data_IF_612045629204
#
_entry.id   IF_612045629204
#
_cell.length_a   1.000
_cell.length_b   1.000
_cell.length_c   1.000
_cell.angle_alpha   90.00
_cell.angle_beta   90.00
_cell.angle_gamma   90.00
#
_symmetry.space_group_name_H-M   'P 1'
#
loop_
_entity.id
_entity.type
_entity.pdbx_description
1 polymer ?
#
# COMPACT_ATOMS: atom_id res chain seq x y z
N UNK A 1 -34.18 32.69 -36.38
CA UNK A 1 -34.03 32.28 -35.02
C UNK A 1 -33.01 30.97 -34.97
N UNK A 2 -32.10 31.44 -34.49
CA UNK A 2 -31.16 30.48 -34.01
C UNK A 2 -31.28 29.38 -33.61
N UNK A 3 -31.32 27.84 -33.89
CA UNK A 3 -31.40 27.03 -32.76
C UNK A 3 -30.03 26.84 -32.35
N UNK A 4 -29.92 26.59 -30.76
CA UNK A 4 -28.86 26.32 -29.96
C UNK A 4 -29.18 24.86 -29.61
N UNK A 5 -27.68 24.42 -30.43
CA UNK A 5 -27.55 23.06 -30.02
C UNK A 5 -26.97 22.92 -28.49
N UNK A 6 -27.75 22.70 -27.67
CA UNK A 6 -26.89 21.85 -26.48
C UNK A 6 -26.05 20.93 -26.34
N UNK A 7 -25.01 21.10 -26.13
CA UNK A 7 -23.80 20.62 -25.87
C UNK A 7 -23.88 19.97 -24.64
N UNK A 8 -24.47 18.62 -24.86
CA UNK A 8 -24.66 17.80 -23.32
C UNK A 8 -23.13 17.66 -23.10
N UNK A 9 -22.16 18.43 -22.23
CA UNK A 9 -20.86 18.18 -21.69
C UNK A 9 -21.01 17.05 -20.73
N UNK A 10 -21.25 15.54 -21.10
CA UNK A 10 -20.83 14.42 -20.71
C UNK A 10 -19.35 14.89 -19.44
N UNK A 11 -19.86 15.43 -17.84
CA UNK A 11 -18.75 15.00 -17.17
C UNK A 11 -18.54 13.55 -16.64
N UNK A 12 -17.58 12.85 -17.82
CA UNK A 12 -17.11 12.11 -18.01
C UNK A 12 -15.90 11.76 -16.87
N UNK A 13 -14.95 13.00 -16.70
CA UNK A 13 -14.29 13.23 -15.74
C UNK A 13 -14.14 12.79 -14.11
N UNK A 14 -15.40 12.22 -13.97
CA UNK A 14 -15.77 12.06 -12.37
C UNK A 14 -15.71 10.71 -11.74
N UNK A 15 -14.81 9.65 -12.22
CA UNK A 15 -14.91 8.27 -11.61
C UNK A 15 -13.32 8.27 -10.99
N UNK A 16 -11.91 8.81 -11.98
CA UNK A 16 -10.85 8.96 -11.56
C UNK A 16 -10.57 9.96 -10.36
N UNK A 17 -11.25 11.44 -10.88
CA UNK A 17 -11.02 11.79 -9.38
C UNK A 17 -11.58 11.53 -7.74
N UNK A 18 -12.53 11.09 -7.53
CA UNK A 18 -13.07 10.24 -6.69
C UNK A 18 -12.80 9.04 -6.18
N UNK A 19 -12.08 8.38 -6.77
CA UNK A 19 -11.11 7.24 -6.07
C UNK A 19 -9.97 7.47 -5.48
N UNK A 20 -9.21 9.19 -5.33
CA UNK A 20 -7.58 9.49 -4.93
C UNK A 20 -8.29 10.14 -3.70
N UNK A 21 -9.44 10.79 -3.74
CA UNK A 21 -9.79 12.00 -2.49
C UNK A 21 -10.51 10.90 -1.29
N UNK A 22 -10.98 10.01 -1.20
CA UNK A 22 -11.14 8.76 -0.16
C UNK A 22 -10.01 8.21 0.65
N UNK A 23 -9.14 7.99 -0.29
CA UNK A 23 -7.71 7.25 0.38
C UNK A 23 -7.16 8.40 2.21
N UNK A 24 -6.84 7.43 3.06
CA UNK A 24 -6.22 8.33 4.27
C UNK A 24 -5.26 9.17 3.94
N UNK A 25 -4.30 8.47 2.89
CA UNK A 25 -3.26 9.47 2.23
C UNK A 25 -3.54 9.49 0.89
N UNK A 26 -4.07 10.62 0.47
CA UNK A 26 -4.39 10.93 -1.16
C UNK A 26 -2.82 10.80 -2.18
N UNK A 27 -3.14 10.45 -3.76
CA UNK A 27 -2.15 10.07 -4.27
C UNK A 27 -1.63 12.10 -5.19
N UNK A 28 -0.61 12.31 -5.30
CA UNK A 28 -0.18 12.94 -6.33
C UNK A 28 -0.65 12.60 -7.78
N UNK A 29 -1.26 11.48 -7.57
CA UNK A 29 -1.48 11.16 -9.43
C UNK A 29 -1.94 12.74 -10.05
N UNK A 30 -1.91 12.54 -11.24
CA UNK A 30 -2.59 13.55 -12.14
C UNK A 30 -3.16 12.33 -13.51
N UNK A 31 -4.67 12.89 -12.76
CA UNK A 31 -5.45 12.09 -13.79
C UNK A 31 -5.25 12.31 -15.31
N UNK A 32 -5.10 13.61 -16.05
CA UNK A 32 -4.59 13.78 -16.78
C UNK A 32 -2.97 13.31 -17.54
N UNK A 33 -2.52 12.60 -16.39
CA UNK A 33 -0.80 12.15 -16.72
C UNK A 33 -1.14 10.48 -17.40
N UNK A 34 -2.75 9.67 -16.66
CA UNK A 34 -2.92 8.32 -17.22
C UNK A 34 -3.42 7.84 -18.49
N UNK A 35 -2.36 6.68 -18.83
CA UNK A 35 -2.39 6.14 -20.25
C UNK A 35 -3.72 5.63 -20.38
N UNK A 36 -3.97 4.81 -19.21
CA UNK A 36 -5.53 4.01 -19.06
C UNK A 36 -6.75 3.88 -18.05
N UNK A 37 -7.34 4.22 -18.57
CA UNK A 37 -8.49 4.27 -17.19
C UNK A 37 -9.53 3.30 -17.31
N UNK A 38 -9.76 2.54 -18.34
CA UNK A 38 -10.42 1.52 -18.83
C UNK A 38 -10.18 -0.12 -18.29
N UNK A 39 -9.28 -0.21 -18.45
CA UNK A 39 -8.13 -1.82 -17.99
C UNK A 39 -8.03 -1.87 -16.84
N UNK A 40 -8.40 -3.11 -16.02
CA UNK A 40 -8.13 -3.41 -14.75
C UNK A 40 -7.68 -4.84 -14.54
N UNK A 41 -6.24 -5.07 -14.26
CA UNK A 41 -6.00 -6.62 -13.99
C UNK A 41 -6.47 -7.41 -12.77
N UNK A 42 -6.77 -8.61 -13.87
CA UNK A 42 -7.70 -9.57 -13.30
C UNK A 42 -6.67 -10.13 -12.09
N UNK A 43 -5.56 -10.77 -12.71
CA UNK A 43 -4.70 -11.62 -12.15
C UNK A 43 -3.29 -10.88 -12.29
N UNK A 44 -2.37 -11.45 -11.70
CA UNK A 44 -0.87 -11.48 -11.60
C UNK A 44 -0.26 -13.39 -11.87
N UNK A 45 0.48 -13.60 -12.46
CA UNK A 45 0.32 -15.30 -13.01
C UNK A 45 2.19 -15.67 -12.67
N UNK A 46 2.60 -15.77 -11.93
CA UNK A 46 3.81 -16.61 -12.20
C UNK A 46 4.25 -17.72 -12.97
N UNK A 47 4.72 -17.26 -13.98
CA UNK A 47 5.14 -18.08 -14.66
C UNK A 47 5.97 -19.69 -14.27
N UNK A 48 5.28 -20.62 -14.30
CA UNK A 48 6.46 -22.01 -14.14
C UNK A 48 7.40 -21.60 -15.07
N UNK A 49 8.73 -22.75 -14.17
CA UNK A 49 9.65 -23.44 -14.69
C UNK A 49 8.95 -24.23 -15.83
N UNK A 50 10.22 -25.06 -16.79
CA UNK A 50 9.67 -26.43 -17.64
C UNK A 50 8.86 -27.64 -16.67
N UNK A 51 8.75 -27.92 -15.81
CA UNK A 51 8.23 -28.99 -14.87
C UNK A 51 7.49 -28.51 -13.97
N UNK A 52 7.15 -26.79 -13.87
CA UNK A 52 6.02 -26.54 -13.10
C UNK A 52 4.97 -25.79 -13.61
N UNK A 53 3.42 -26.03 -12.91
CA UNK A 53 2.50 -25.02 -13.68
C UNK A 53 2.88 -24.08 -13.25
N UNK A 54 1.87 -23.21 -14.30
CA UNK A 54 1.86 -21.47 -14.39
C UNK A 54 0.75 -21.33 -12.34
N UNK A 55 1.38 -20.54 -11.47
CA UNK A 55 0.84 -20.05 -10.47
C UNK A 55 0.23 -18.82 -10.64
N UNK A 56 -1.36 -18.72 -9.95
CA UNK A 56 -1.74 -17.04 -9.69
C UNK A 56 -1.25 -16.80 -8.45
N UNK A 57 -0.64 -15.81 -8.26
CA UNK A 57 -0.47 -14.81 -7.18
C UNK A 57 -0.50 -14.04 -6.75
N UNK A 58 -1.67 -13.26 -7.87
CA UNK A 58 -2.67 -12.22 -7.79
C UNK A 58 -3.63 -12.31 -8.58
N UNK A 59 -4.93 -12.18 -7.82
CA UNK A 59 -5.96 -12.22 -8.09
C UNK A 59 -7.12 -11.15 -7.66
N UNK A 60 -7.67 -10.06 -8.16
CA UNK A 60 -8.05 -8.58 -8.42
C UNK A 60 -9.59 -9.45 -8.05
N UNK A 61 -10.62 -8.69 -7.76
CA UNK A 61 -11.83 -8.29 -8.14
C UNK A 61 -12.67 -7.08 -7.93
N UNK A 62 -13.30 -6.59 -8.92
CA UNK A 62 -14.30 -5.21 -8.62
C UNK A 62 -15.47 -5.33 -8.64
N UNK A 63 -16.08 -4.14 -8.03
CA UNK A 63 -17.37 -4.19 -8.09
C UNK A 63 -18.24 -3.78 -9.31
N UNK A 64 -19.55 -3.19 -9.45
CA UNK A 64 -20.18 -2.79 -10.50
C UNK A 64 -19.59 -0.91 -10.59
N UNK A 65 -19.15 -0.31 -10.01
CA UNK A 65 -18.17 1.51 -9.54
C UNK A 65 -17.13 1.06 -10.23
N UNK A 66 -16.81 -0.41 -10.36
CA UNK A 66 -15.10 0.28 -10.77
C UNK A 66 -13.77 -0.02 -9.23
N UNK A 67 -14.61 -0.44 -8.42
CA UNK A 67 -13.96 -0.34 -7.05
C UNK A 67 -13.26 -1.91 -6.64
N UNK A 68 -12.35 -1.96 -6.12
CA UNK A 68 -11.40 -3.28 -5.67
C UNK A 68 -12.35 -3.41 -4.79
N UNK A 69 -13.02 -5.36 -4.36
CA UNK A 69 -13.60 -5.32 -3.90
C UNK A 69 -12.83 -6.76 -2.83
N UNK A 70 -12.12 -6.94 -3.23
CA UNK A 70 -11.17 -8.27 -3.38
C UNK A 70 -9.79 -8.32 -3.85
N UNK A 71 -8.64 -8.61 -3.04
CA UNK A 71 -7.59 -8.96 -3.50
C UNK A 71 -6.90 -10.25 -2.80
N UNK A 72 -6.43 -11.46 -3.63
CA UNK A 72 -6.15 -12.54 -3.47
C UNK A 72 -4.61 -12.81 -3.55
N UNK A 73 -3.49 -12.63 -2.54
CA UNK A 73 -2.25 -12.94 -3.04
C UNK A 73 -2.35 -14.27 -2.02
N UNK A 74 -0.59 -14.51 -2.85
CA UNK A 74 -0.05 -15.54 -1.92
C UNK A 74 0.10 -15.91 -0.37
N UNK A 75 0.47 -14.79 0.21
CA UNK A 75 0.31 -15.08 1.56
C UNK A 75 -0.99 -14.27 2.26
N UNK A 76 -1.86 -13.57 1.37
CA UNK A 76 -3.37 -12.91 1.97
C UNK A 76 -4.22 -12.64 1.52
N UNK A 77 -5.28 -12.74 1.71
CA UNK A 77 -6.65 -12.67 0.76
C UNK A 77 -7.21 -10.97 1.72
N UNK A 78 -7.55 -9.77 0.87
CA UNK A 78 -7.96 -8.78 1.44
C UNK A 78 -9.31 -8.65 0.96
N UNK A 79 -10.39 -8.33 1.52
CA UNK A 79 -11.82 -8.05 1.27
C UNK A 79 -12.42 -6.47 1.49
N UNK A 80 -13.09 -5.91 0.89
CA UNK A 80 -13.20 -4.87 0.96
C UNK A 80 -15.27 -4.58 1.39
N UNK A 81 -15.68 -3.62 1.68
CA UNK A 81 -16.53 -3.60 1.85
C UNK A 81 -16.91 -1.92 1.47
N UNK A 82 -18.19 -1.07 0.77
CA UNK A 82 -18.05 0.17 0.53
C UNK A 82 -19.70 0.61 1.33
N UNK A 83 -19.24 1.89 1.66
CA UNK A 83 -21.33 2.02 1.81
C UNK A 83 -21.33 3.08 0.56
N UNK A 84 -22.67 3.18 0.40
CA UNK A 84 -23.72 3.29 -0.82
C UNK A 84 -23.32 4.95 -1.67
N UNK A 85 -22.61 5.72 -0.53
CA UNK A 85 -21.49 6.73 -0.99
C UNK A 85 -20.33 6.64 -1.72
N UNK A 86 -19.69 5.11 -1.09
CA UNK A 86 -18.31 4.78 -1.95
C UNK A 86 -17.64 5.10 -0.96
N UNK A 87 -17.49 5.27 0.19
CA UNK A 87 -16.70 5.30 1.44
C UNK A 87 -16.38 4.00 1.63
N UNK A 88 -15.46 3.77 2.09
CA UNK A 88 -14.89 1.98 2.78
C UNK A 88 -15.63 1.68 3.71
N UNK A 89 -16.70 1.11 4.03
CA UNK A 89 -17.12 0.61 5.39
C UNK A 89 -16.47 -0.67 6.20
N UNK A 90 -15.86 -1.08 5.27
CA UNK A 90 -14.95 -1.86 5.95
C UNK A 90 -14.00 -3.13 5.26
N UNK A 91 -12.97 -2.91 5.99
CA UNK A 91 -11.74 -3.85 5.55
C UNK A 91 -11.41 -5.22 6.16
N UNK A 92 -10.67 -6.64 5.22
CA UNK A 92 -10.66 -6.87 6.29
C UNK A 92 -9.19 -7.97 5.83
N UNK A 93 -8.14 -8.67 6.31
CA UNK A 93 -6.96 -9.55 5.69
C UNK A 93 -7.32 -10.83 6.53
N UNK A 94 -6.65 -11.60 5.64
CA UNK A 94 -6.52 -12.89 6.30
C UNK A 94 -5.13 -13.43 5.48
N UNK A 95 -4.63 -13.78 6.41
CA UNK A 95 -3.04 -14.58 5.93
C UNK A 95 -2.83 -15.99 6.02
N UNK A 96 -2.38 -16.32 4.44
CA UNK A 96 -2.27 -17.74 3.94
C UNK A 96 -0.87 -18.19 4.76
N UNK A 97 -0.70 -18.70 5.60
CA UNK A 97 0.49 -19.27 6.07
C UNK A 97 1.57 -20.54 5.52
N UNK A 98 2.60 -20.21 5.38
CA UNK A 98 3.47 -21.53 4.88
C UNK A 98 3.64 -21.62 3.58
N UNK A 99 3.47 -20.53 2.52
CA UNK A 99 3.28 -20.78 0.94
C UNK A 99 4.73 -20.90 0.35
N UNK A 100 5.44 -21.38 -0.39
CA UNK A 100 6.28 -21.42 -1.01
C UNK A 100 6.27 -20.06 -1.93
N UNK A 101 7.73 -19.45 -2.04
CA UNK A 101 7.87 -18.63 -2.80
C UNK A 101 6.98 -17.00 -2.98
N UNK A 102 6.57 -16.99 -1.33
CA UNK A 102 6.17 -15.32 -0.65
C UNK A 102 7.93 -14.33 -1.34
N UNK A 103 7.59 -13.73 -1.89
CA UNK A 103 8.97 -12.17 -2.14
C UNK A 103 8.52 -11.37 -1.48
N UNK A 104 6.80 -10.97 -1.62
CA UNK A 104 6.37 -9.39 -1.07
C UNK A 104 5.52 -10.28 0.07
N UNK A 105 5.44 -9.56 1.35
CA UNK A 105 4.11 -9.95 2.01
C UNK A 105 3.64 -8.89 2.86
N UNK A 106 2.17 -8.61 2.21
CA UNK A 106 0.94 -7.69 1.83
C UNK A 106 0.41 -7.47 3.33
N UNK A 107 0.14 -8.30 4.53
CA UNK A 107 0.15 -8.43 5.70
C UNK A 107 1.02 -8.83 7.00
N UNK A 108 0.79 -7.99 7.72
CA UNK A 108 1.35 -8.86 9.18
C UNK A 108 0.62 -9.91 9.88
N UNK A 109 -0.75 -9.08 9.67
CA UNK A 109 -1.79 -9.67 10.69
C UNK A 109 -2.99 -10.15 10.36
N UNK A 110 -3.94 -11.01 10.82
CA UNK A 110 -5.49 -11.29 10.23
C UNK A 110 -6.27 -10.31 11.08
N UNK A 111 -6.87 -9.89 10.33
CA UNK A 111 -7.73 -8.72 10.67
C UNK A 111 -9.34 -8.32 10.09
N UNK A 112 -10.27 -7.72 10.87
CA UNK A 112 -10.84 -6.50 10.27
C UNK A 112 -11.40 -5.80 10.84
N UNK A 113 -11.41 -4.51 10.26
CA UNK A 113 -11.36 -3.13 10.73
C UNK A 113 -13.03 -2.52 9.73
N UNK A 114 -13.78 -2.18 10.73
CA UNK A 114 -14.84 -1.36 10.57
C UNK A 114 -14.70 0.39 11.04
N UNK A 115 -14.99 1.23 9.66
CA UNK A 115 -15.10 2.11 9.67
C UNK A 115 -16.25 3.55 10.01
N UNK A 116 -15.66 4.90 10.84
CA UNK A 116 -16.95 5.17 10.48
C UNK A 116 -16.38 7.20 10.05
N UNK A 117 -17.46 7.60 9.92
CA UNK A 117 -16.73 8.86 8.60
C UNK A 117 -17.65 10.14 9.13
N UNK A 118 -16.64 11.03 8.94
CA UNK A 118 -17.68 12.32 9.15
C UNK A 118 -17.16 13.56 8.28
N UNK A 119 -17.69 13.89 7.15
CA UNK A 119 -17.92 14.56 6.14
C UNK A 119 -16.84 14.37 5.31
N UNK A 120 -16.79 13.33 4.99
CA UNK A 120 -15.69 12.31 4.08
C UNK A 120 -14.80 11.58 4.75
N UNK A 121 -13.98 12.36 5.62
CA UNK A 121 -13.16 11.73 6.38
C UNK A 121 -13.22 10.46 7.32
N UNK A 122 -12.43 9.47 7.38
CA UNK A 122 -12.28 8.46 8.85
C UNK A 122 -12.10 9.44 10.16
N UNK A 123 -12.94 9.30 10.62
CA UNK A 123 -12.76 10.07 12.15
C UNK A 123 -12.57 8.44 12.92
N UNK A 124 -12.73 7.40 13.04
CA UNK A 124 -12.73 6.10 13.85
C UNK A 124 -12.47 4.93 13.09
N UNK A 125 -11.56 3.96 13.55
CA UNK A 125 -11.77 2.94 13.07
C UNK A 125 -11.79 1.72 14.21
N UNK A 126 -13.03 0.42 13.91
CA UNK A 126 -12.97 -0.45 15.29
C UNK A 126 -12.17 -1.73 14.69
N UNK A 127 -10.90 -2.00 14.94
CA UNK A 127 -10.04 -3.06 14.45
C UNK A 127 -10.01 -4.61 15.17
N UNK A 128 -9.72 -5.49 14.61
CA UNK A 128 -9.93 -6.35 15.52
C UNK A 128 -9.08 -7.83 15.18
N UNK A 129 -8.52 -7.78 15.77
CA UNK A 129 -7.36 -8.73 15.20
C UNK A 129 -7.15 -10.30 15.61
N UNK A 130 -7.02 -11.11 15.04
CA UNK A 130 -6.90 -12.30 15.37
C UNK A 130 -5.98 -13.35 15.23
N UNK A 131 -6.02 -14.24 15.64
CA UNK A 131 -4.83 -15.20 15.34
C UNK A 131 -4.11 -15.55 14.31
N UNK A 132 -2.69 -15.17 14.29
CA UNK A 132 -1.97 -15.27 13.40
C UNK A 132 -2.57 -16.84 12.33
N UNK A 133 -2.92 -17.37 13.11
CA UNK A 133 -2.99 -19.06 12.51
C UNK A 133 -4.65 -19.34 11.96
N UNK A 134 -5.59 -18.50 12.28
CA UNK A 134 -6.95 -18.46 11.84
C UNK A 134 -7.10 -19.53 10.24
N UNK A 135 -7.81 -20.28 10.50
CA UNK A 135 -8.03 -20.64 9.32
C UNK A 135 -9.58 -19.46 8.24
N UNK A 136 -9.83 -18.66 9.59
CA UNK A 136 -11.40 -17.89 8.79
C UNK A 136 -10.72 -16.58 9.99
N UNK A 137 -12.05 -15.87 9.58
CA UNK A 137 -11.93 -14.58 10.59
C UNK A 137 -13.59 -14.61 11.46
N UNK A 138 -14.13 -15.78 11.25
CA UNK A 138 -15.15 -16.16 11.88
C UNK A 138 -15.29 -16.06 14.05
N UNK A 139 -13.94 -16.00 13.92
CA UNK A 139 -13.26 -16.52 15.83
C UNK A 139 -14.31 -15.55 16.36
N UNK A 140 -13.27 -15.96 17.76
CA UNK A 140 -13.59 -14.78 18.50
C UNK A 140 -12.05 -13.74 18.45
N UNK A 141 -11.72 -12.36 18.29
CA UNK A 141 -10.16 -11.63 17.81
C UNK A 141 -9.80 -11.68 19.18
N UNK A 142 -8.10 -12.17 19.13
CA UNK A 142 -7.57 -11.89 20.40
C UNK A 142 -7.35 -10.47 20.84
N UNK A 143 -7.14 -9.47 20.05
CA UNK A 143 -7.37 -8.22 20.14
C UNK A 143 -8.56 -7.29 19.62
N UNK A 144 -8.75 -5.92 20.11
CA UNK A 144 -9.74 -5.20 19.89
C UNK A 144 -9.09 -4.20 19.97
N UNK A 145 -8.75 -3.16 19.00
CA UNK A 145 -8.24 -1.77 18.72
C UNK A 145 -9.33 -0.82 18.65
N UNK A 146 -9.73 0.51 19.29
CA UNK A 146 -10.31 1.56 18.58
C UNK A 146 -9.06 2.69 18.64
N UNK A 147 -9.57 3.12 16.80
CA UNK A 147 -8.23 3.76 16.44
C UNK A 147 -9.06 5.29 16.30
N UNK A 148 -8.36 6.17 16.56
CA UNK A 148 -8.90 7.47 16.39
C UNK A 148 -8.41 8.72 15.54
N UNK A 149 -8.77 8.68 14.56
CA UNK A 149 -7.97 9.91 13.33
C UNK A 149 -8.13 11.78 13.95
N UNK A 150 -6.99 12.45 13.93
CA UNK A 150 -7.20 13.84 14.11
C UNK A 150 -6.58 14.53 12.74
N UNK A 151 -7.31 14.85 12.27
CA UNK A 151 -6.82 16.56 11.03
C UNK A 151 -6.51 17.57 11.76
N UNK A 152 -5.89 18.28 10.99
CA UNK A 152 -5.16 19.77 11.14
C UNK A 152 -6.25 20.63 10.36
N UNK A 153 -6.20 22.16 10.58
CA UNK A 153 -7.37 23.16 9.91
C UNK A 153 -7.08 23.14 8.36
N UNK A 154 -6.54 22.32 7.45
CA UNK A 154 -5.85 21.85 6.23
C UNK A 154 -6.36 20.65 6.02
N UNK A 155 -7.35 20.03 6.63
CA UNK A 155 -7.66 18.53 6.40
C UNK A 155 -6.91 17.64 6.31
N UNK A 156 -5.87 17.83 6.72
CA UNK A 156 -4.40 16.50 6.34
C UNK A 156 -4.20 15.92 7.74
N UNK A 157 -4.26 14.59 7.84
CA UNK A 157 -4.39 13.63 8.99
C UNK A 157 -3.18 13.84 9.26
N UNK A 158 -2.94 14.23 10.64
CA UNK A 158 -1.66 14.51 11.48
C UNK A 158 -1.47 13.47 12.56
N UNK A 159 -2.38 13.09 12.60
CA UNK A 159 -2.34 11.79 14.33
C UNK A 159 -3.35 10.48 13.60
N UNK A 160 -3.01 9.66 13.97
CA UNK A 160 -4.00 8.10 14.11
C UNK A 160 -3.68 7.69 16.37
N UNK A 161 -4.54 7.49 16.95
CA UNK A 161 -3.83 7.12 18.31
C UNK A 161 -4.99 6.04 18.17
N UNK A 162 -4.34 4.25 18.40
CA UNK A 162 -4.42 3.21 18.40
C UNK A 162 -4.66 2.62 19.83
N UNK A 163 -6.18 2.40 20.26
CA UNK A 163 -6.34 1.88 21.46
C UNK A 163 -6.32 0.33 21.91
N UNK A 164 -5.80 0.06 22.62
CA UNK A 164 -6.08 -1.53 23.15
C UNK A 164 -7.47 -1.44 23.74
N UNK A 165 -8.47 -1.68 23.72
CA UNK A 165 -9.98 -1.95 24.58
C UNK A 165 -9.60 -2.63 25.84
N UNK A 166 -8.79 -3.72 25.31
CA UNK A 166 -8.64 -4.77 27.55
C UNK A 166 -7.66 -4.07 27.82
N UNK A 167 -6.93 -3.43 27.71
CA UNK A 167 -5.98 -3.05 28.75
C UNK A 167 -5.42 -1.29 28.62
N UNK A 168 -5.87 -0.74 27.25
CA UNK A 168 -5.90 0.87 27.83
C UNK A 168 -4.40 0.77 27.41
N UNK A 169 -3.67 0.17 26.25
CA UNK A 169 -2.20 0.41 25.69
C UNK A 169 -2.52 1.09 24.44
N UNK A 170 -1.75 2.20 23.83
CA UNK A 170 -1.82 3.09 23.10
C UNK A 170 -0.44 2.86 21.69
N UNK A 171 -0.94 2.73 20.69
CA UNK A 171 0.35 3.49 19.46
C UNK A 171 -0.23 4.52 19.29
N UNK A 172 0.60 5.48 19.09
CA UNK A 172 0.20 7.24 18.70
C UNK A 172 0.97 7.20 17.05
N UNK A 173 0.68 7.45 16.17
CA UNK A 173 1.25 7.90 14.99
C UNK A 173 1.00 9.15 14.93
N UNK A 174 2.11 10.14 14.74
CA UNK A 174 2.30 11.22 14.05
C UNK A 174 3.00 11.13 12.75
N UNK A 175 2.25 12.02 12.02
CA UNK A 175 2.28 12.10 10.55
C UNK A 175 3.06 13.98 10.01
N UNK A 176 3.92 13.72 9.43
CA UNK A 176 4.33 15.32 8.79
C UNK A 176 4.33 15.11 7.41
N UNK A 177 4.18 16.61 6.85
CA UNK A 177 4.16 16.93 5.35
C UNK A 177 5.50 17.75 4.73
N UNK A 178 6.17 17.20 3.90
CA UNK A 178 6.84 18.26 3.22
C UNK A 178 5.91 19.43 2.58
N UNK A 179 6.70 20.46 2.28
CA UNK A 179 6.23 21.31 1.08
C UNK A 179 5.48 21.20 0.44
N UNK A 180 5.50 20.33 -0.12
CA UNK A 180 4.59 19.70 -1.80
C UNK A 180 3.49 18.60 -0.84
N UNK A 181 3.02 19.11 0.33
CA UNK A 181 2.22 18.85 1.18
C UNK A 181 2.01 16.89 0.63
N UNK A 182 3.42 15.79 0.44
CA UNK A 182 3.40 14.67 0.67
C UNK A 182 4.29 14.41 2.06
N UNK A 183 3.33 12.78 2.36
CA UNK A 183 3.81 12.36 3.23
C UNK A 183 5.12 11.82 4.08
N UNK A 184 6.09 13.19 4.76
CA UNK A 184 7.47 12.55 4.47
C UNK A 184 7.91 12.29 5.91
N UNK A 185 6.97 11.99 7.01
CA UNK A 185 7.77 11.43 8.28
C UNK A 185 6.06 10.29 8.97
N UNK A 186 6.75 9.38 9.23
CA UNK A 186 6.16 8.95 10.46
C UNK A 186 6.44 8.46 11.63
N UNK A 187 5.90 9.01 12.58
CA UNK A 187 6.14 8.82 14.37
C UNK A 187 5.58 7.25 14.44
N UNK A 188 5.82 6.54 15.30
CA UNK A 188 5.32 5.48 15.91
C UNK A 188 5.52 5.95 17.04
N UNK A 189 4.82 5.86 18.53
CA UNK A 189 5.13 5.60 20.08
C UNK A 189 3.99 4.83 20.30
N UNK A 190 4.56 3.28 21.24
CA UNK A 190 3.96 2.44 21.90
C UNK A 190 3.88 2.86 23.29
N UNK A 191 2.72 2.98 23.81
CA UNK A 191 2.55 3.75 25.28
C UNK A 191 2.35 2.84 25.65
N UNK A 192 2.42 2.71 27.49
CA UNK A 192 1.49 1.89 28.60
C UNK A 192 1.39 2.81 29.49
N UNK A 193 -0.04 3.65 29.77
CA UNK A 193 -0.25 4.92 30.53
C UNK A 193 0.26 6.02 30.09
N UNK A 194 1.04 6.91 30.50
CA UNK A 194 1.72 7.94 30.21
C UNK A 194 3.47 7.58 29.54
N UNK A 195 4.11 6.82 29.77
CA UNK A 195 5.20 6.28 29.46
C UNK A 195 6.00 5.43 28.10
N UNK A 196 6.71 6.40 27.54
CA UNK A 196 7.14 5.45 25.91
C UNK A 196 7.56 4.09 26.33
N UNK A 197 7.16 3.39 25.63
CA UNK A 197 7.85 1.82 26.21
C UNK A 197 8.77 1.39 24.55
N UNK A 198 7.98 2.04 23.82
CA UNK A 198 8.84 1.92 22.10
C UNK A 198 8.68 2.57 21.02
N UNK A 199 9.67 3.00 20.06
CA UNK A 199 9.30 4.04 18.86
C UNK A 199 10.17 3.65 17.69
N UNK A 200 9.49 3.92 16.71
CA UNK A 200 9.91 3.49 15.44
C UNK A 200 10.04 5.03 14.54
N UNK A 201 10.58 5.88 13.45
CA UNK A 201 10.45 6.21 12.66
C UNK A 201 10.51 5.84 10.64
N UNK A 202 9.84 6.45 9.99
CA UNK A 202 10.00 6.16 9.22
C UNK A 202 10.02 7.31 8.07
N UNK A 203 11.03 7.90 7.48
CA UNK A 203 11.30 8.71 6.24
C UNK A 203 11.42 8.63 5.41
N UNK A 204 10.17 9.35 4.07
CA UNK A 204 9.62 9.18 3.17
C UNK A 204 10.28 10.28 2.06
N UNK A 205 11.08 9.93 1.24
CA UNK A 205 11.44 10.94 -0.09
C UNK A 205 11.11 10.75 -0.93
N UNK A 206 10.89 11.86 -1.86
CA UNK A 206 9.51 11.34 -3.22
C UNK A 206 10.75 11.78 -4.06
N UNK A 207 10.43 11.52 -5.79
CA UNK A 207 10.70 12.09 -6.78
C UNK A 207 9.89 13.34 -7.12
N UNK A 208 10.37 14.01 -8.55
CA UNK A 208 9.27 15.21 -8.84
C UNK A 208 7.77 14.66 -9.08
N UNK A 209 7.76 13.79 -9.45
CA UNK A 209 6.29 13.06 -10.18
C UNK A 209 5.41 12.08 -8.72
N UNK A 210 6.16 12.13 -7.67
CA UNK A 210 5.55 12.19 -6.34
C UNK A 210 5.62 10.54 -6.00
N UNK A 211 6.29 10.14 -6.48
CA UNK A 211 6.99 8.38 -6.37
C UNK A 211 7.50 8.54 -4.90
N UNK A 212 7.43 7.16 -4.09
CA UNK A 212 8.63 7.55 -3.28
C UNK A 212 9.57 6.67 -3.60
N UNK A 213 11.07 7.25 -3.96
CA UNK A 213 12.13 6.58 -4.18
C UNK A 213 13.05 5.95 -2.62
N UNK A 214 13.06 6.57 -1.59
CA UNK A 214 13.47 6.10 -0.53
C UNK A 214 12.57 6.18 0.55
N UNK A 215 12.60 4.94 1.48
CA UNK A 215 12.22 4.66 2.95
C UNK A 215 13.62 4.54 3.68
N UNK A 216 13.42 5.40 4.87
CA UNK A 216 15.15 5.02 5.77
C UNK A 216 13.73 4.90 7.20
N UNK A 217 13.84 3.84 7.68
CA UNK A 217 13.19 2.93 8.99
C UNK A 217 14.27 3.56 9.86
N UNK A 218 14.34 4.29 11.44
CA UNK A 218 14.86 4.16 12.37
C UNK A 218 14.41 4.37 13.42
N UNK A 219 15.29 3.32 14.48
CA UNK A 219 15.11 3.02 15.89
C UNK A 219 15.56 4.04 17.00
N UNK A 220 14.66 4.86 17.73
CA UNK A 220 15.51 5.78 18.53
C UNK A 220 15.73 4.96 19.70
N UNK A 221 16.63 5.32 20.23
CA UNK A 221 17.13 4.78 22.02
C UNK A 221 16.31 5.13 22.57
N UNK A 222 15.60 4.49 23.63
CA UNK A 222 15.12 5.09 24.93
C UNK A 222 16.09 5.53 25.48
N UNK A 223 15.49 6.73 26.19
CA UNK A 223 16.19 7.51 27.46
C UNK A 223 17.58 8.36 27.02
N UNK A 224 18.12 8.83 25.00
CA UNK A 224 18.53 9.63 24.90
C UNK A 224 18.94 10.05 23.63
N UNK A 225 18.30 11.57 23.53
CA UNK A 225 17.36 12.97 22.96
C UNK A 225 18.27 13.28 22.25
N UNK A 226 20.07 12.94 22.28
CA UNK A 226 20.78 13.84 21.32
C UNK A 226 21.24 13.50 20.35
N UNK A 227 21.33 11.91 20.40
CA UNK A 227 21.66 11.07 19.43
C UNK A 227 20.92 11.00 18.12
N UNK A 228 21.52 11.06 16.88
CA UNK A 228 21.11 10.96 15.68
C UNK A 228 20.28 9.06 15.55
N UNK A 229 18.99 8.63 15.61
CA UNK A 229 18.21 7.45 15.72
C UNK A 229 19.32 6.02 14.83
N UNK A 230 19.20 5.04 15.09
CA UNK A 230 20.07 4.19 14.21
C UNK A 230 19.29 3.56 13.59
N UNK A 231 19.78 3.51 11.70
CA UNK A 231 19.43 3.36 10.87
C UNK A 231 18.98 1.99 10.69
N UNK A 232 17.63 0.82 10.98
CA UNK A 232 17.48 -0.21 11.05
C UNK A 232 17.05 -1.12 9.58
N UNK A 233 16.91 -0.01 8.35
CA UNK A 233 16.36 -0.66 7.26
C UNK A 233 15.97 0.96 6.65
N UNK A 234 16.78 0.66 4.90
CA UNK A 234 16.58 1.34 4.07
C UNK A 234 16.15 0.73 3.04
N UNK A 235 15.22 1.14 1.95
CA UNK A 235 14.51 0.91 0.79
C UNK A 235 14.75 2.04 -0.21
N UNK A 236 15.45 1.70 -1.15
CA UNK A 236 15.41 2.61 -2.42
C UNK A 236 14.73 2.22 -3.50
N UNK A 237 14.38 3.05 -4.05
CA UNK A 237 13.59 2.41 -5.48
C UNK A 237 13.89 3.13 -6.41
N UNK A 238 13.82 2.78 -7.75
CA UNK A 238 13.94 3.76 -8.62
C UNK A 238 12.85 3.32 -10.03
N UNK A 239 12.52 4.20 -10.74
CA UNK A 239 11.19 3.97 -11.65
C UNK A 239 12.32 4.15 -13.08
N UNK A 240 11.60 3.43 -13.88
CA UNK A 240 11.73 3.92 -15.63
C UNK A 240 11.24 5.21 -15.40
N UNK A 241 11.36 6.39 -16.48
CA UNK A 241 11.68 7.17 -16.71
C UNK A 241 10.30 7.57 -17.44
N UNK A 242 10.24 8.44 -16.37
CA UNK A 242 8.38 9.25 -17.02
C UNK A 242 8.36 10.01 -18.15
N UNK A 243 7.19 9.29 -19.36
CA UNK A 243 6.92 9.05 -20.66
C UNK A 243 5.82 8.95 -21.18
N UNK A 244 5.08 7.74 -20.50
CA UNK A 244 3.57 7.79 -21.10
C UNK A 244 2.74 6.51 -19.94
N UNK A 245 4.00 6.09 -18.75
CA UNK A 245 3.66 5.31 -17.94
C UNK A 245 2.92 4.82 -16.06
N UNK A 246 1.93 5.97 -16.48
CA UNK A 246 0.81 6.07 -15.09
C UNK A 246 0.53 4.49 -15.23
N UNK A 247 0.12 3.70 -14.53
CA UNK A 247 -0.76 2.97 -14.15
C UNK A 247 -2.09 2.79 -13.61
N UNK A 248 -3.09 2.09 -14.00
CA UNK A 248 -4.07 2.66 -13.71
C UNK A 248 -4.76 2.96 -12.03
N UNK A 249 -4.85 4.42 -11.78
CA UNK A 249 -5.16 4.29 -10.45
C UNK A 249 -6.46 2.81 -9.45
N UNK A 250 -6.73 1.76 -10.33
CA UNK A 250 -7.70 0.77 -9.69
C UNK A 250 -6.78 -0.05 -9.35
N UNK A 251 -5.56 -0.10 -9.16
CA UNK A 251 -4.39 -1.04 -8.24
C UNK A 251 -4.08 -0.49 -6.57
N UNK A 252 -4.48 1.05 -6.66
CA UNK A 252 -4.14 1.75 -5.41
C UNK A 252 -5.29 0.87 -4.62
N UNK A 253 -4.40 0.41 -3.28
CA UNK A 253 -5.18 0.14 -2.18
C UNK A 253 -6.11 1.26 -1.45
N UNK A 254 -7.18 0.90 -1.23
CA UNK A 254 -8.30 2.07 -0.07
C UNK A 254 -7.44 2.50 1.11
N UNK A 255 -7.20 1.51 1.42
CA UNK A 255 -6.17 1.94 2.69
C UNK A 255 -4.72 1.65 2.73
N UNK A 256 -3.83 2.73 2.28
CA UNK A 256 -2.64 2.93 1.90
C UNK A 256 -2.08 2.63 3.11
N UNK A 257 -2.52 3.42 3.97
CA UNK A 257 -1.33 3.61 5.42
C UNK A 257 -1.45 1.97 5.98
N UNK A 258 -1.90 0.90 6.17
CA UNK A 258 -1.20 -0.51 6.37
C UNK A 258 -0.06 -1.03 5.33
N UNK A 259 0.41 -0.27 4.13
CA UNK A 259 1.43 -0.24 3.52
C UNK A 259 2.50 0.16 3.29
N UNK A 260 2.18 1.36 3.90
CA UNK A 260 3.32 2.51 3.66
C UNK A 260 4.64 2.13 3.95
N UNK A 261 4.89 0.75 4.98
CA UNK A 261 6.68 0.36 5.56
C UNK A 261 6.31 -0.82 4.85
N UNK A 262 5.76 -1.39 4.12
CA UNK A 262 5.58 -2.54 3.70
C UNK A 262 6.10 -3.22 2.07
N UNK A 263 4.61 -2.76 1.91
CA UNK A 263 4.71 -3.12 -0.03
C UNK A 263 4.82 -1.78 -0.97
N UNK A 264 6.18 -1.70 -1.00
CA UNK A 264 6.20 -0.05 -1.93
C UNK A 264 5.82 -0.92 -3.34
N UNK A 265 5.21 -1.79 -3.80
CA UNK A 265 4.80 -2.27 -5.17
C UNK A 265 3.44 -1.53 -5.53
N UNK A 266 2.56 -2.04 -4.01
CA UNK A 266 1.76 -1.39 -3.83
C UNK A 266 0.95 -0.11 -3.70
N UNK A 267 1.98 0.41 -3.69
CA UNK A 267 1.83 1.98 -3.57
C UNK A 267 2.09 3.11 -5.13
N UNK A 268 3.49 2.04 -5.13
CA UNK A 268 3.52 3.01 -7.09
C UNK A 268 2.51 2.99 -7.70
N UNK A 269 2.56 4.33 -8.24
CA UNK A 269 2.23 4.31 -9.86
C UNK A 269 2.91 4.15 -10.82
N UNK A 270 3.90 4.18 -10.81
CA UNK A 270 5.14 4.21 -12.10
C UNK A 270 5.64 2.61 -12.07
N UNK A 271 6.11 2.15 -12.82
CA UNK A 271 6.71 1.13 -13.40
C UNK A 271 7.91 0.85 -12.31
N UNK A 272 8.28 0.67 -11.59
CA UNK A 272 9.66 0.13 -10.45
C UNK A 272 10.25 -0.96 -11.57
N UNK A 273 11.38 0.02 -11.69
CA UNK A 273 12.89 -0.32 -12.26
C UNK A 273 13.79 -1.11 -11.10
N UNK A 274 13.42 -1.03 -10.00
CA UNK A 274 14.56 -1.64 -9.25
C UNK A 274 14.04 -1.50 -7.62
N UNK A 275 13.95 -2.23 -6.54
CA UNK A 275 13.66 -2.05 -5.24
C UNK A 275 14.70 -2.56 -4.56
N UNK A 276 15.82 -1.92 -3.64
CA UNK A 276 16.75 -2.31 -3.14
C UNK A 276 16.37 -2.02 -1.43
N UNK A 277 16.40 -3.53 -0.92
CA UNK A 277 16.35 -3.28 0.65
C UNK A 277 17.48 -3.55 1.33
N UNK A 278 18.41 -2.42 1.93
CA UNK A 278 18.86 -2.84 3.06
C UNK A 278 18.89 -2.62 4.36
N UNK A 279 19.02 -3.68 5.00
CA UNK A 279 19.11 -3.86 6.76
C UNK A 279 20.87 -4.16 7.29
N UNK A 280 21.14 -4.25 8.61
CA UNK A 280 22.46 -4.59 8.91
C UNK A 280 22.99 -5.90 8.57
N UNK A 281 22.34 -7.06 8.35
CA UNK A 281 22.75 -8.28 7.98
C UNK A 281 22.49 -8.37 6.49
N UNK A 282 21.52 -8.00 5.57
CA UNK A 282 21.60 -8.14 4.18
C UNK A 282 21.26 -7.07 3.26
N UNK A 283 21.44 -7.42 2.09
CA UNK A 283 20.70 -6.36 0.99
C UNK A 283 20.18 -7.16 0.05
N UNK A 284 18.42 -6.97 -0.24
CA UNK A 284 17.31 -7.23 -1.07
C UNK A 284 17.35 -6.71 -2.04
N UNK A 285 18.05 -6.95 -3.44
CA UNK A 285 17.79 -5.76 -4.46
C UNK A 285 17.12 -6.59 -5.36
N UNK A 286 15.87 -6.34 -5.94
CA UNK A 286 14.95 -7.17 -6.96
C UNK A 286 14.80 -6.26 -8.00
N UNK A 287 15.39 -6.08 -9.26
CA UNK A 287 15.20 -5.52 -10.40
C UNK A 287 13.95 -6.46 -11.63
N UNK A 288 13.38 -5.53 -12.05
CA UNK A 288 12.10 -5.77 -12.56
C UNK A 288 12.26 -5.38 -14.02
N UNK A 289 12.00 -6.03 -15.47
CA UNK A 289 12.16 -5.70 -16.76
C UNK A 289 10.96 -6.17 -17.35
N UNK A 290 10.14 -4.86 -17.55
CA UNK A 290 8.45 -5.27 -18.42
C UNK A 290 8.48 -5.61 -19.78
N UNK A 291 7.33 -6.08 -20.40
CA UNK A 291 7.29 -6.19 -21.83
C UNK A 291 5.72 -5.68 -21.76
N UNK A 292 5.34 -5.30 -22.95
CA UNK A 292 4.25 -4.89 -23.83
C UNK A 292 4.37 -5.36 -24.76
N UNK A 293 3.36 -5.60 -25.64
CA UNK A 293 3.61 -6.71 -26.26
C UNK A 293 2.46 -6.18 -27.48
N UNK A 294 1.90 -5.15 -26.91
CA UNK A 294 0.47 -4.88 -27.70
C UNK A 294 0.42 -3.65 -28.04
N UNK A 295 1.72 -2.93 -27.77
CA UNK A 295 2.05 -1.28 -27.81
C UNK A 295 0.83 -0.20 -27.16
N UNK A 296 0.09 -0.83 -25.44
CA UNK A 296 -0.91 -0.14 -25.36
C UNK A 296 -0.65 0.86 -24.23
N UNK A 297 0.45 0.63 -23.99
CA UNK A 297 1.49 1.44 -22.46
C UNK A 297 1.36 0.22 -21.38
N UNK A 298 0.67 -0.18 -21.36
CA UNK A 298 0.48 -1.21 -20.32
C UNK A 298 1.53 -2.91 -20.09
N UNK A 299 2.34 -3.33 -18.93
CA UNK A 299 3.04 -4.31 -19.52
C UNK A 299 1.86 -5.13 -19.23
N UNK A 300 2.29 -6.55 -20.25
CA UNK A 300 1.39 -8.04 -20.34
C UNK A 300 2.37 -8.76 -19.79
N UNK A 301 3.36 -8.29 -19.35
CA UNK A 301 4.30 -9.04 -18.85
C UNK A 301 5.51 -8.24 -17.89
N UNK A 302 6.58 -9.27 -16.82
CA UNK A 302 7.66 -8.67 -16.40
C UNK A 302 8.51 -9.81 -15.73
N UNK A 303 9.59 -9.74 -16.11
CA UNK A 303 10.71 -10.67 -15.16
C UNK A 303 11.51 -9.62 -13.85
N UNK A 304 11.16 -10.55 -12.94
CA UNK A 304 11.88 -9.87 -11.59
C UNK A 304 13.39 -10.71 -11.49
N UNK A 305 14.61 -10.20 -11.74
CA UNK A 305 15.64 -11.17 -11.25
C UNK A 305 15.93 -9.98 -9.25
N UNK A 306 15.37 -11.48 -8.42
CA UNK A 306 16.09 -11.33 -6.98
C UNK A 306 16.97 -11.87 -6.69
N UNK A 307 18.12 -10.34 -6.01
CA UNK A 307 19.21 -10.90 -5.33
C UNK A 307 19.37 -10.38 -4.28
N UNK A 308 20.25 -11.65 -3.32
CA UNK A 308 19.71 -11.54 -1.82
C UNK A 308 21.77 -11.09 -1.87
N UNK A 309 22.19 -10.81 -1.02
CA UNK A 309 23.94 -10.65 -0.38
C UNK A 309 23.59 -10.44 1.32
N UNK A 310 24.31 -11.41 1.76
CA UNK A 310 24.92 -11.79 3.56
C UNK A 310 26.45 -11.83 3.63
N UNK A 311 26.68 -10.80 3.69
CA UNK A 311 28.64 -10.68 3.24
C UNK A 311 29.39 -11.05 2.14
N UNK A 312 29.83 -12.08 2.12
CA UNK A 312 30.43 -12.15 0.57
C UNK A 312 29.86 -13.08 -0.04
N UNK A 313 28.47 -13.39 0.62
CA UNK A 313 27.43 -14.56 -0.16
C UNK A 313 26.37 -13.94 -1.36
N UNK A 314 26.67 -14.34 -2.25
CA UNK A 314 24.76 -13.33 -3.13
C UNK A 314 24.49 -15.22 -3.51
N UNK A 315 22.86 -15.06 -3.43
CA UNK A 315 21.54 -15.67 -4.31
C UNK A 315 21.33 -14.77 -5.22
N UNK A 316 20.78 -15.51 -6.28
CA UNK A 316 20.52 -15.22 -7.54
C UNK A 316 18.81 -15.85 -7.70
N UNK A 317 17.59 -15.31 -7.92
CA UNK A 317 16.49 -15.80 -8.27
C UNK A 317 15.59 -14.97 -9.04
N UNK A 318 15.41 -15.60 -10.49
CA UNK A 318 14.88 -14.83 -11.81
C UNK A 318 13.43 -15.39 -11.73
N UNK A 319 12.40 -14.71 -11.96
CA UNK A 319 10.75 -15.25 -11.76
C UNK A 319 10.47 -14.18 -13.05
N UNK A 320 9.58 -15.09 -14.29
CA UNK A 320 8.75 -13.95 -15.14
C UNK A 320 6.83 -13.83 -14.49
N UNK A 321 6.62 -13.52 -15.05
CA UNK A 321 5.09 -12.90 -14.62
C UNK A 321 4.24 -12.47 -15.80
N UNK A 322 2.87 -12.82 -15.95
CA UNK A 322 1.99 -12.29 -17.05
C UNK A 322 1.18 -11.81 -16.06
N UNK A 323 0.55 -10.36 -16.65
CA UNK A 323 -0.77 -9.65 -16.19
C UNK A 323 -1.30 -10.13 -17.13
N UNK A 324 -2.82 -10.46 -16.32
CA UNK A 324 -3.76 -10.43 -17.33
C UNK A 324 -5.07 -9.42 -16.59
N UNK A 325 -5.29 -8.38 -18.05
CA UNK A 325 -6.32 -7.46 -17.71
C UNK A 325 -7.98 -7.45 -18.09
#
# INVERSE_FOLDING_TARGET
MKKFLSVAILLALSSAANATQKSVFPDAVDPALTACTDLRLDKLVRKGASQSSDLTVGNYKYNTDGKIIQRAYLDSTFDYEYNIDGTLKKASALRAMNREGIIIEHTKENFISDYTYENGKVTREVRQVFSSSASDLNGAPEVTYQINYFYDANDKLTRREQINQANNSKILYTYTFNDQDRLSKINEERKTGNQITDRDVLLLTYNDDGEIIKAVHKKPLMGNTTDEPPIIKTVDISYYASNDDVYPFYYVDPIKEWKVDRDFFGLSFHRIQKIVTTDPTKTISISYVYQDDNEDFLPDSFTATMAITFGDKQQTVVQQYSLEY
#
